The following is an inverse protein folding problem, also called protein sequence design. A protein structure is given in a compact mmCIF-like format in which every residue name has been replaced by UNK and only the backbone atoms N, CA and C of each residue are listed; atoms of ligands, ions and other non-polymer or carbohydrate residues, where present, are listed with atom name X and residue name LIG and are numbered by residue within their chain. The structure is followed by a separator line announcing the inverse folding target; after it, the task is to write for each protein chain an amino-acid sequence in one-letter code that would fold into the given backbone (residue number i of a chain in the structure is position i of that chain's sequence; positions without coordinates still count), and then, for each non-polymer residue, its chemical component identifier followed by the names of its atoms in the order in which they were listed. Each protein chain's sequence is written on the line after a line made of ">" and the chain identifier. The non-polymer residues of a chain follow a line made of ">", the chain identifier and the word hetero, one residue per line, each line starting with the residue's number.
data_IF_822342855343
#
_entry.id   IF_822342855343
#
_cell.length_a   1.000
_cell.length_b   1.000
_cell.length_c   1.000
_cell.angle_alpha   90.00
_cell.angle_beta   90.00
_cell.angle_gamma   90.00
#
_symmetry.space_group_name_H-M   'P 1'
#
loop_
_entity.id
_entity.type
_entity.pdbx_description
1 polymer ?
#
# COMPACT_ATOMS: atom_id res chain seq x y z
N UNK A 1 10.35 -3.26 -10.85
CA UNK A 1 9.56 -2.56 -9.79
C UNK A 1 9.24 -2.69 -8.70
N UNK A 2 9.38 -1.29 -7.99
CA UNK A 2 9.98 -1.21 -6.44
C UNK A 2 8.50 -1.00 -5.57
N UNK A 3 7.85 -1.54 -4.66
CA UNK A 3 6.98 -1.60 -4.10
C UNK A 3 7.27 -2.24 -2.46
N UNK A 4 6.69 -1.31 -1.51
CA UNK A 4 7.34 -1.54 0.16
C UNK A 4 5.38 -2.12 0.37
N UNK A 5 5.43 -3.21 1.65
CA UNK A 5 4.29 -3.52 1.67
C UNK A 5 4.22 -3.66 3.57
N UNK A 6 3.52 -3.24 4.13
CA UNK A 6 3.51 -4.15 5.55
C UNK A 6 3.05 -2.87 6.47
N UNK A 7 2.74 -2.92 7.64
CA UNK A 7 2.70 -2.75 8.95
C UNK A 7 3.74 -1.59 9.08
N UNK A 8 3.02 -0.33 9.30
CA UNK A 8 3.94 1.18 9.65
C UNK A 8 3.96 1.37 10.90
N UNK A 9 2.65 1.03 11.33
CA UNK A 9 2.25 1.35 13.06
C UNK A 9 2.39 2.88 13.03
N UNK A 10 1.57 3.27 11.64
CA UNK A 10 1.46 4.88 11.60
C UNK A 10 0.25 5.21 10.66
N UNK A 11 -0.36 5.98 11.05
CA UNK A 11 -1.29 6.83 10.39
C UNK A 11 -0.62 7.74 9.22
N UNK A 12 -1.48 8.30 7.93
CA UNK A 12 -1.11 9.41 7.14
C UNK A 12 -1.93 10.26 7.45
N UNK A 13 -0.76 11.47 7.41
CA UNK A 13 -1.55 13.03 8.03
C UNK A 13 -1.90 13.28 6.44
N UNK A 14 -2.46 15.00 7.01
CA UNK A 14 -3.31 15.75 6.19
C UNK A 14 -2.74 16.57 5.16
N UNK A 15 -1.61 17.06 5.84
CA UNK A 15 -0.72 18.50 5.50
C UNK A 15 -0.47 18.47 4.17
N UNK A 16 -1.12 19.95 3.49
CA UNK A 16 -0.96 20.20 1.79
C UNK A 16 0.44 19.86 1.39
N UNK A 17 1.24 19.86 1.88
CA UNK A 17 2.71 20.14 1.34
C UNK A 17 2.91 18.73 1.06
N UNK A 18 2.33 17.70 1.53
CA UNK A 18 2.14 15.91 1.34
C UNK A 18 1.28 15.26 0.31
N UNK A 19 0.31 16.62 -0.52
CA UNK A 19 -0.74 15.35 -1.13
C UNK A 19 -0.12 15.35 -2.23
N UNK A 20 1.03 15.52 -2.78
CA UNK A 20 1.98 14.85 -4.26
C UNK A 20 2.53 13.22 -3.73
N UNK A 21 2.25 13.55 -2.27
CA UNK A 21 2.62 11.68 -1.83
C UNK A 21 1.80 10.68 -1.24
N UNK A 22 0.86 11.48 -0.76
CA UNK A 22 -0.56 11.18 -0.10
C UNK A 22 -2.38 11.38 -0.40
N UNK A 23 -3.04 10.72 0.03
CA UNK A 23 -4.56 11.43 -0.15
C UNK A 23 -5.23 11.93 0.77
N UNK A 24 -6.24 11.76 1.26
CA UNK A 24 -7.27 12.53 1.98
C UNK A 24 -7.47 12.43 3.44
N UNK A 25 -6.72 11.77 4.07
CA UNK A 25 -6.41 10.50 4.71
C UNK A 25 -5.91 11.75 6.40
N UNK A 26 -6.31 11.23 7.38
CA UNK A 26 -6.21 12.22 8.37
C UNK A 26 -5.00 11.70 9.98
N UNK A 27 -3.61 12.15 10.00
CA UNK A 27 -3.13 11.95 11.43
C UNK A 27 -2.56 13.12 12.11
N UNK A 28 -1.62 12.54 12.83
CA UNK A 28 -0.72 13.78 13.30
C UNK A 28 0.61 13.26 13.41
N UNK A 29 0.91 11.95 13.01
CA UNK A 29 1.96 11.27 12.51
C UNK A 29 2.86 11.06 11.07
N UNK A 30 3.64 12.08 10.86
CA UNK A 30 4.17 12.22 9.28
C UNK A 30 5.73 11.03 9.04
N UNK A 31 5.76 10.48 9.74
CA UNK A 31 6.75 9.39 9.83
C UNK A 31 6.82 8.46 9.08
N UNK A 32 6.14 8.03 8.02
CA UNK A 32 5.15 7.22 6.93
C UNK A 32 5.77 8.58 5.99
N UNK A 33 5.26 9.17 5.78
CA UNK A 33 5.34 10.09 5.30
C UNK A 33 6.36 10.98 4.88
N UNK A 34 6.96 11.11 5.49
CA UNK A 34 8.39 12.08 5.05
C UNK A 34 9.34 10.78 5.05
N UNK A 35 9.07 9.17 5.48
CA UNK A 35 10.37 8.28 4.86
C UNK A 35 9.69 7.85 2.89
N UNK A 36 8.19 8.22 2.82
CA UNK A 36 8.11 8.20 1.21
C UNK A 36 8.60 9.14 0.79
N UNK A 37 8.47 10.27 0.86
CA UNK A 37 9.25 11.49 0.51
C UNK A 37 10.30 11.65 0.62
N UNK A 38 11.50 11.12 1.66
CA UNK A 38 12.35 10.94 1.19
C UNK A 38 13.21 9.73 0.31
N UNK A 39 12.60 8.65 -0.05
CA UNK A 39 13.04 7.50 -0.53
C UNK A 39 12.25 7.83 -2.16
N UNK A 40 11.48 8.90 -2.50
CA UNK A 40 10.84 9.18 -4.06
C UNK A 40 9.69 8.11 -4.17
N UNK A 41 8.91 7.51 -2.82
CA UNK A 41 7.90 6.59 -2.91
C UNK A 41 6.31 7.46 -2.61
N UNK A 42 5.39 6.82 -3.43
CA UNK A 42 4.23 6.88 -3.17
C UNK A 42 3.08 6.21 -2.19
N UNK A 43 2.95 6.60 -1.13
CA UNK A 43 1.33 6.28 -0.74
C UNK A 43 -0.01 5.80 -1.49
N UNK A 44 -0.14 4.55 -1.75
CA UNK A 44 -1.17 3.92 -2.37
C UNK A 44 -2.47 3.64 -1.71
N UNK A 45 -2.16 3.19 -0.66
CA UNK A 45 -3.81 3.23 0.43
C UNK A 45 -4.72 4.38 0.89
N UNK A 46 -3.64 5.04 0.58
CA UNK A 46 -4.79 6.67 0.90
C UNK A 46 -5.36 7.04 -0.54
N UNK A 47 -5.07 6.87 -1.58
CA UNK A 47 -5.15 7.86 -2.99
C UNK A 47 -6.67 7.12 -3.80
N UNK A 48 -6.96 6.04 -3.32
CA UNK A 48 -8.02 5.65 -4.11
C UNK A 48 -9.41 5.64 -3.18
N UNK A 49 -10.28 6.35 -3.75
CA UNK A 49 -12.13 6.83 -3.41
C UNK A 49 -12.52 5.65 -3.05
N UNK A 50 -12.70 5.28 -2.06
CA UNK A 50 -13.16 3.96 -1.06
C UNK A 50 -14.25 4.71 0.06
N UNK A 51 -14.57 3.47 0.47
CA UNK A 51 -16.02 4.18 1.86
C UNK A 51 -15.06 3.52 2.70
N UNK A 52 -15.00 4.14 3.97
CA UNK A 52 -13.82 3.73 5.19
C UNK A 52 -14.00 2.21 5.41
N UNK A 53 -14.85 1.25 5.05
CA UNK A 53 -14.96 0.25 5.17
C UNK A 53 -13.81 -0.31 4.40
N UNK A 54 -13.78 0.39 3.24
CA UNK A 54 -12.48 -0.68 2.63
C UNK A 54 -10.82 0.31 2.78
N UNK A 55 -10.61 1.12 3.78
CA UNK A 55 -9.94 2.29 4.04
C UNK A 55 -9.26 1.26 5.32
N UNK A 56 -10.49 1.20 6.34
CA UNK A 56 -10.11 0.71 7.60
C UNK A 56 -9.33 -0.58 7.71
N UNK A 57 -8.03 -0.87 8.19
CA UNK A 57 -7.41 -2.42 8.17
C UNK A 57 -7.12 -2.55 9.41
N UNK A 58 -7.23 -2.28 10.87
CA UNK A 58 -7.13 -2.54 12.02
C UNK A 58 -8.08 -2.03 12.50
N UNK A 59 -8.64 -3.05 14.05
CA UNK A 59 -9.70 -2.44 14.48
C UNK A 59 -9.47 -2.85 16.21
N UNK A 60 -9.99 -2.24 16.79
CA UNK A 60 -9.88 -2.66 18.53
C UNK A 60 -10.27 -3.65 18.56
N UNK A 61 -9.74 -3.84 19.96
CA UNK A 61 -10.62 -5.58 20.80
C UNK A 61 -12.29 -4.92 20.96
N UNK A 62 -12.33 -3.95 21.07
CA UNK A 62 -13.62 -3.40 21.64
C UNK A 62 -14.55 -3.26 20.05
N UNK A 63 -13.82 -3.13 19.27
CA UNK A 63 -14.23 -2.74 17.94
C UNK A 63 -14.83 -1.30 17.65
N UNK A 64 -14.92 -0.45 18.39
CA UNK A 64 -14.79 1.16 18.09
C UNK A 64 -14.26 1.78 17.04
N UNK A 65 -12.65 1.03 17.73
CA UNK A 65 -11.76 2.24 16.93
C UNK A 65 -10.57 1.57 15.53
N UNK A 66 -11.22 2.15 14.39
CA UNK A 66 -10.67 1.52 12.93
C UNK A 66 -9.40 2.20 12.59
N UNK A 67 -8.45 2.25 12.16
CA UNK A 67 -6.94 2.55 11.87
C UNK A 67 -6.53 2.32 10.87
N UNK A 68 -5.65 2.99 9.94
CA UNK A 68 -4.76 2.67 8.77
C UNK A 68 -3.48 2.73 8.85
N UNK A 69 -2.64 1.61 9.29
CA UNK A 69 -1.33 1.37 9.61
C UNK A 69 -0.86 0.38 9.01
N UNK A 70 -1.38 -0.71 8.02
CA UNK A 70 -0.91 -1.29 6.85
C UNK A 70 -1.01 0.05 5.59
N UNK A 71 0.28 -0.13 5.05
CA UNK A 71 0.73 0.48 3.75
C UNK A 71 0.90 0.13 2.38
N UNK A 72 0.41 0.17 1.64
CA UNK A 72 1.27 0.24 0.29
C UNK A 72 1.88 1.28 -0.47
N UNK A 73 3.20 1.14 -0.55
CA UNK A 73 4.18 2.21 -1.05
C UNK A 73 4.91 1.43 -2.33
N UNK A 74 4.63 2.49 -3.56
CA UNK A 74 5.53 2.34 -4.84
C UNK A 74 6.35 3.47 -5.04
N UNK A 75 7.37 2.74 -6.29
CA UNK A 75 8.23 4.38 -6.73
C UNK A 75 7.44 4.69 -7.59
N UNK A 76 7.88 6.33 -7.67
CA UNK A 76 6.55 7.52 -8.11
C UNK A 76 6.62 7.23 -9.31
N UNK A 77 7.85 7.13 -10.02
CA UNK A 77 7.96 6.61 -11.53
C UNK A 77 7.02 5.39 -12.00
N UNK A 78 6.50 4.39 -11.22
CA UNK A 78 5.73 3.35 -11.44
C UNK A 78 3.90 3.59 -10.65
N UNK A 79 4.08 4.51 -10.10
CA UNK A 79 2.61 4.56 -9.49
C UNK A 79 1.74 4.77 -10.42
N UNK A 80 1.32 4.41 -11.33
CA UNK A 80 0.33 4.18 -12.45
C UNK A 80 0.15 2.43 -12.71
N UNK A 81 1.25 1.84 -12.27
CA UNK A 81 0.94 0.32 -12.26
C UNK A 81 0.14 -0.03 -11.21
N UNK A 82 -0.14 0.64 -10.03
CA UNK A 82 -1.34 0.14 -9.12
C UNK A 82 -2.54 0.40 -9.54
N UNK A 83 -3.69 0.09 -9.60
CA UNK A 83 -4.89 0.24 -10.22
C UNK A 83 -5.91 0.32 -9.06
N UNK A 84 -5.27 -0.61 -7.68
CA UNK A 84 -6.27 -0.18 -6.57
C UNK A 84 -5.59 -0.49 -5.60
N UNK A 85 -6.16 -0.10 -4.28
CA UNK A 85 -5.72 -0.43 -2.91
C UNK A 85 -6.82 -0.24 -2.07
N UNK A 86 -6.82 -1.44 -1.40
CA UNK A 86 -8.43 -1.85 0.03
C UNK A 86 -8.23 -2.45 1.01
N UNK A 87 -8.52 -2.57 1.99
CA UNK A 87 -8.52 -3.47 2.85
C UNK A 87 -9.61 -5.08 2.01
N UNK A 88 -9.31 -6.23 2.67
CA UNK A 88 -9.94 -7.00 2.13
C UNK A 88 -10.85 -7.86 3.31
N UNK A 89 -12.30 -7.39 4.27
CA UNK A 89 -12.41 -7.77 5.16
C UNK A 89 -13.57 -9.33 4.95
N UNK A 90 -13.20 -9.80 3.59
CA UNK A 90 -13.82 -10.81 3.61
C UNK A 90 -13.40 -12.05 3.43
N UNK A 91 -11.77 -11.77 4.17
CA UNK A 91 -11.17 -13.01 4.70
C UNK A 91 -11.08 -12.75 6.31
N UNK A 92 -11.23 -14.07 6.71
CA UNK A 92 -11.21 -14.39 8.48
C UNK A 92 -10.29 -14.77 8.11
N UNK A 93 -9.01 -13.81 9.20
CA UNK A 93 -7.48 -14.24 9.38
C UNK A 93 -7.54 -14.63 11.17
N UNK A 94 -8.61 -14.36 11.80
CA UNK A 94 -8.38 -14.62 13.34
C UNK A 94 -7.61 -13.42 13.99
N UNK A 95 -7.33 -12.32 13.24
CA UNK A 95 -6.79 -11.25 13.90
C UNK A 95 -7.83 -10.28 13.76
N UNK A 96 -7.20 -8.84 14.63
CA UNK A 96 -7.92 -7.79 14.69
C UNK A 96 -7.25 -6.83 13.22
N UNK A 97 -6.38 -7.43 12.62
CA UNK A 97 -6.19 -6.87 10.94
C UNK A 97 -7.13 -7.62 9.79
N UNK A 98 -7.31 -6.69 9.25
CA UNK A 98 -7.78 -7.29 7.77
C UNK A 98 -6.64 -6.95 6.76
N UNK A 99 -6.46 -8.09 5.90
CA UNK A 99 -5.44 -8.06 4.88
C UNK A 99 -5.81 -7.03 3.96
N UNK A 100 -4.84 -6.32 3.46
CA UNK A 100 -4.69 -5.41 2.35
C UNK A 100 -4.14 -6.06 0.87
N UNK A 101 -5.24 -5.44 0.49
CA UNK A 101 -5.18 -5.93 -1.48
C UNK A 101 -4.66 -4.92 -2.21
N UNK A 102 -3.57 -4.86 -3.34
CA UNK A 102 -3.10 -4.21 -4.31
C UNK A 102 -3.67 -4.73 -5.14
N UNK A 103 -4.10 -4.33 -6.58
CA UNK A 103 -4.33 -4.50 -7.81
C UNK A 103 -3.43 -3.98 -8.67
N UNK A 104 -2.07 -4.58 -9.33
CA UNK A 104 -1.46 -4.06 -10.04
C UNK A 104 -1.31 -4.51 -11.64
N UNK A 105 -0.96 -3.56 -12.96
CA UNK A 105 -0.57 -4.01 -13.75
C UNK A 105 0.48 -3.78 -14.20
N UNK A 106 1.06 -4.73 -15.13
CA UNK A 106 2.57 -4.45 -15.12
C UNK A 106 3.00 -4.89 -16.69
N UNK A 107 3.70 -4.69 -17.72
CA UNK A 107 4.36 -5.25 -18.39
C UNK A 107 5.65 -6.34 -18.39
N UNK A 108 5.38 -7.70 -18.86
CA UNK A 108 6.97 -8.48 -18.25
C UNK A 108 7.18 -8.60 -19.85
N UNK A 109 8.78 -8.88 -19.35
CA UNK A 109 9.55 -8.95 -20.48
C UNK A 109 9.74 -10.35 -20.65
N UNK A 110 9.85 -11.02 -22.17
CA UNK A 110 9.87 -12.50 -22.27
C UNK A 110 11.09 -12.86 -22.30
N UNK A 111 11.47 -13.64 -21.10
CA UNK A 111 13.18 -14.00 -21.22
C UNK A 111 13.30 -15.66 -22.20
N UNK A 112 14.18 -14.89 -22.32
CA UNK A 112 14.70 -15.96 -23.93
C UNK A 112 15.53 -17.04 -22.61
N UNK A 113 14.83 -18.47 -22.85
CA UNK A 113 15.43 -19.78 -22.83
C UNK A 113 16.36 -20.08 -22.57
N UNK A 114 17.79 -19.87 -21.72
CA UNK A 114 19.11 -20.41 -22.15
C UNK A 114 19.01 -21.36 -22.43
N UNK A 115 19.43 -21.84 -24.02
CA UNK A 115 19.89 -23.25 -24.57
C UNK A 115 20.49 -24.28 -23.73
N UNK A 116 20.33 -24.94 -22.86
CA UNK A 116 21.54 -25.92 -21.90
C UNK A 116 21.65 -26.45 -23.01
N UNK A 117 22.77 -26.38 -23.41
CA UNK A 117 23.63 -27.41 -24.35
C UNK A 117 24.07 -28.69 -23.13
N UNK A 118 23.32 -30.07 -23.60
CA UNK A 118 23.53 -31.01 -22.98
C UNK A 118 24.84 -31.54 -23.72
N UNK A 119 25.85 -31.40 -22.88
CA UNK A 119 27.37 -32.01 -22.93
C UNK A 119 27.07 -33.60 -23.01
N UNK A 120 27.38 -34.20 -24.56
CA UNK A 120 27.56 -35.63 -24.76
C UNK A 120 28.43 -36.55 -23.78
#
# INVERSE_FOLDING_TARGET
>A
MKILLGDFNAEVGREDIFKPTIGNESSNDNGVVNFATSKNLTIKSTLFPHSNIHKFIWRSPDGKIHNQIDHILIAKGRDSSILDVRSFRAADCGTHHHPVVGKFRERLAVSKKEKINKIK
#
